data_IF_907373482432
#
_entry.id   IF_907373482432
#
_cell.length_a   1.000
_cell.length_b   1.000
_cell.length_c   1.000
_cell.angle_alpha   90.00
_cell.angle_beta   90.00
_cell.angle_gamma   90.00
#
_symmetry.space_group_name_H-M   'P 1'
#
loop_
_entity.id
_entity.type
_entity.pdbx_description
1 polymer ?
#
# COMPACT_ATOMS: atom_id res chain seq x y z
N UNK A 1 -2.92 8.69 14.86
CA UNK A 1 -1.86 9.57 14.85
C UNK A 1 -0.62 8.38 14.63
N UNK A 2 0.44 8.93 14.05
CA UNK A 2 1.39 7.89 13.26
C UNK A 2 2.81 8.87 14.30
N UNK A 3 3.79 8.21 14.84
CA UNK A 3 5.11 8.74 15.22
C UNK A 3 5.88 7.24 14.46
N UNK A 4 6.86 8.22 13.57
CA UNK A 4 7.59 7.74 12.40
C UNK A 4 8.85 8.36 12.81
N UNK A 5 10.37 7.89 12.94
CA UNK A 5 11.95 8.19 12.58
C UNK A 5 11.62 10.04 13.54
N UNK A 6 10.83 10.36 14.69
CA UNK A 6 10.98 11.25 15.72
C UNK A 6 9.68 12.01 14.94
N UNK A 7 9.09 11.94 14.01
CA UNK A 7 8.48 12.53 13.47
C UNK A 7 6.95 12.19 13.75
N UNK A 8 6.13 13.54 14.45
CA UNK A 8 4.65 13.02 14.37
C UNK A 8 3.64 13.34 13.43
N UNK A 9 2.74 12.85 12.39
CA UNK A 9 2.40 12.81 11.56
C UNK A 9 0.75 12.48 11.80
N UNK A 10 0.00 13.88 11.53
CA UNK A 10 -1.20 13.96 11.70
C UNK A 10 -2.58 13.40 10.40
N UNK A 11 -3.50 12.95 10.74
CA UNK A 11 -4.26 11.95 9.41
C UNK A 11 -4.60 13.53 8.53
N UNK A 12 -4.16 13.70 7.30
CA UNK A 12 -5.21 14.36 6.45
C UNK A 12 -6.36 14.45 5.52
N UNK A 13 -5.99 13.18 5.11
CA UNK A 13 -7.21 12.78 4.14
C UNK A 13 -7.30 10.86 4.17
N UNK A 14 -8.80 10.53 4.16
CA UNK A 14 -8.65 9.15 4.16
C UNK A 14 -9.52 8.71 2.56
N UNK A 15 -9.67 8.02 1.98
CA UNK A 15 -9.71 7.75 0.76
C UNK A 15 -9.86 6.29 0.98
N UNK A 16 -11.05 5.27 0.83
CA UNK A 16 -11.28 3.93 1.64
C UNK A 16 -10.47 3.84 2.47
N UNK A 17 -9.16 2.61 2.16
CA UNK A 17 -8.36 1.90 2.92
C UNK A 17 -7.13 3.07 2.90
N UNK A 18 -6.88 3.71 1.71
CA UNK A 18 -5.69 4.89 1.84
C UNK A 18 -5.71 5.94 3.10
N UNK A 19 -4.85 6.41 3.50
CA UNK A 19 -5.08 7.15 4.45
C UNK A 19 -3.63 7.97 4.32
N UNK A 20 -3.37 9.43 3.88
CA UNK A 20 -2.74 10.70 3.94
C UNK A 20 -2.66 10.73 4.80
N UNK A 21 -1.28 11.07 5.62
CA UNK A 21 -0.45 11.74 6.83
C UNK A 21 0.27 12.94 6.59
N UNK A 22 0.01 14.28 7.27
CA UNK A 22 0.98 15.61 6.72
C UNK A 22 2.37 15.19 8.21
N UNK A 23 3.34 15.59 8.37
CA UNK A 23 3.86 15.59 9.82
C UNK A 23 2.97 17.26 10.11
N UNK A 24 2.90 17.03 11.58
CA UNK A 24 1.89 17.71 12.23
C UNK A 24 3.01 19.41 12.32
N UNK A 25 3.80 19.45 11.93
CA UNK A 25 4.42 20.66 11.86
C UNK A 25 4.39 21.20 9.88
N UNK A 26 2.98 21.22 9.74
CA UNK A 26 3.40 21.18 7.91
C UNK A 26 2.76 22.59 7.87
N UNK A 27 2.68 23.57 8.99
CA UNK A 27 2.24 24.77 9.03
C UNK A 27 3.87 25.95 8.63
N UNK A 28 4.61 25.35 9.52
CA UNK A 28 6.50 25.74 9.23
C UNK A 28 6.43 25.00 8.02
N UNK A 29 7.56 25.18 6.93
CA UNK A 29 8.02 24.76 5.56
C UNK A 29 8.54 22.88 5.37
N UNK A 30 7.75 22.26 6.38
CA UNK A 30 7.83 21.04 6.33
C UNK A 30 6.94 20.08 5.40
N UNK A 31 7.13 19.71 4.13
CA UNK A 31 6.82 18.83 3.47
C UNK A 31 6.62 17.46 3.74
N UNK A 32 6.81 16.91 5.09
CA UNK A 32 7.48 15.76 5.28
C UNK A 32 5.54 15.02 5.13
N UNK A 33 5.53 14.06 4.83
CA UNK A 33 4.31 12.87 4.44
C UNK A 33 4.33 11.72 4.35
N UNK A 34 3.14 11.13 4.58
CA UNK A 34 3.39 9.34 4.42
C UNK A 34 2.24 9.16 4.40
N UNK A 35 1.81 7.98 3.53
CA UNK A 35 0.92 7.28 3.31
C UNK A 35 0.29 5.96 3.67
N UNK A 36 -0.63 5.32 4.58
CA UNK A 36 -0.94 4.06 4.73
C UNK A 36 -1.91 3.64 3.93
N UNK A 37 -1.78 2.18 3.94
CA UNK A 37 -2.91 1.15 3.32
C UNK A 37 -3.03 0.28 4.13
N UNK A 38 -4.52 0.24 4.95
CA UNK A 38 -4.60 -0.81 5.73
C UNK A 38 -3.57 -0.67 6.90
N UNK A 39 -3.37 0.69 7.69
CA UNK A 39 -2.14 1.20 8.20
C UNK A 39 -0.90 0.68 8.24
N UNK A 40 -0.52 0.16 6.94
CA UNK A 40 0.71 -0.09 6.62
C UNK A 40 1.30 0.89 6.12
N UNK A 41 2.97 1.58 5.91
CA UNK A 41 3.40 2.92 5.32
C UNK A 41 3.58 2.16 4.18
N UNK A 42 3.40 2.85 2.99
CA UNK A 42 3.40 2.35 1.82
C UNK A 42 3.94 3.35 0.71
N UNK A 43 4.14 4.51 1.36
CA UNK A 43 5.24 6.32 0.89
C UNK A 43 5.37 6.32 2.17
N UNK A 44 6.88 7.17 2.11
CA UNK A 44 7.46 8.12 3.05
C UNK A 44 7.77 9.03 2.35
N UNK A 45 7.72 10.48 2.53
CA UNK A 45 8.25 11.40 1.48
C UNK A 45 8.66 12.35 2.69
N UNK A 46 10.04 12.19 3.14
CA UNK A 46 10.67 13.24 3.96
C UNK A 46 11.37 13.99 3.05
N UNK A 47 10.90 15.39 2.53
CA UNK A 47 11.49 16.32 1.78
C UNK A 47 12.37 17.13 2.64
N UNK A 48 12.14 18.13 3.78
CA UNK A 48 12.24 18.57 4.49
C UNK A 48 11.31 18.82 5.37
N UNK A 49 11.57 18.89 6.78
CA UNK A 49 11.42 19.02 8.34
C UNK A 49 12.05 19.79 9.08
N UNK A 50 12.17 21.74 8.97
CA UNK A 50 12.37 22.58 9.69
C UNK A 50 12.20 22.49 11.34
N UNK A 51 12.61 22.26 12.35
CA UNK A 51 13.38 22.33 13.38
C UNK A 51 13.35 23.70 13.95
N UNK A 52 12.64 24.36 13.57
CA UNK A 52 12.71 25.74 14.82
C UNK A 52 12.90 25.96 16.41
N UNK A 53 13.94 24.95 16.24
CA UNK A 53 14.82 25.11 17.64
C UNK A 53 16.61 25.96 17.96
N UNK A 54 16.34 27.20 18.18
CA UNK A 54 17.71 27.76 18.14
C UNK A 54 18.88 27.08 18.82
N UNK A 55 19.05 26.18 19.78
CA UNK A 55 19.74 26.12 20.84
C UNK A 55 19.93 24.72 20.67
N UNK A 56 19.98 23.91 19.62
CA UNK A 56 20.51 22.68 19.54
C UNK A 56 21.04 22.43 18.06
N UNK A 57 22.68 22.77 18.14
CA UNK A 57 23.22 22.33 17.13
C UNK A 57 22.77 22.21 15.77
N UNK A 58 22.50 23.10 14.72
CA UNK A 58 21.98 22.63 12.90
C UNK A 58 23.33 21.37 12.85
N UNK A 59 22.31 20.07 13.10
CA UNK A 59 23.06 18.70 11.85
C UNK A 59 21.83 19.21 10.37
N UNK A 60 22.38 19.94 9.24
CA UNK A 60 21.96 19.81 8.42
C UNK A 60 22.38 18.15 7.86
N UNK A 61 21.83 18.10 7.04
CA UNK A 61 22.27 16.57 6.35
C UNK A 61 21.86 15.58 7.50
N UNK A 62 21.05 14.26 7.01
CA UNK A 62 20.93 13.17 6.55
C UNK A 62 20.26 13.24 5.10
N UNK A 63 20.53 13.19 3.72
CA UNK A 63 20.80 12.90 2.70
C UNK A 63 20.15 11.45 3.03
N UNK A 64 19.30 10.78 3.51
CA UNK A 64 19.13 9.38 4.43
C UNK A 64 18.48 8.61 2.88
N UNK A 65 19.59 8.67 1.68
CA UNK A 65 19.71 6.99 0.77
C UNK A 65 20.35 6.29 1.10
N UNK A 66 20.11 6.10 2.93
CA UNK A 66 20.63 4.72 3.76
C UNK A 66 19.96 4.43 4.17
N UNK A 67 18.22 3.94 4.17
CA UNK A 67 17.67 2.86 4.50
C UNK A 67 16.96 2.17 3.07
N UNK A 68 17.43 2.58 1.89
CA UNK A 68 16.82 2.05 0.85
C UNK A 68 17.44 0.79 0.05
N UNK A 69 18.47 -0.28 1.16
CA UNK A 69 18.57 -1.46 0.88
C UNK A 69 18.02 -2.39 1.39
N UNK A 70 17.66 -1.79 2.14
CA UNK A 70 16.64 -2.88 3.39
C UNK A 70 14.96 -2.57 3.11
N UNK A 71 15.03 -1.69 3.68
CA UNK A 71 13.76 -1.24 3.57
C UNK A 71 13.12 -1.33 2.30
N UNK A 72 13.59 -0.97 1.54
CA UNK A 72 12.97 -0.84 -0.24
C UNK A 72 13.17 -2.25 -0.49
N UNK A 73 13.82 -3.32 -0.88
CA UNK A 73 13.57 -4.85 -1.08
C UNK A 73 12.25 -5.28 -0.29
N UNK A 74 12.15 -4.88 1.54
CA UNK A 74 11.04 -5.58 2.02
C UNK A 74 9.79 -4.75 1.93
N UNK A 75 10.20 -3.03 1.41
CA UNK A 75 8.91 -2.62 1.14
C UNK A 75 8.68 -2.67 -0.57
N UNK A 76 9.56 -3.40 -1.58
CA UNK A 76 8.64 -3.78 -2.49
C UNK A 76 8.33 -4.87 -2.49
N UNK A 77 8.56 -6.09 -1.59
CA UNK A 77 8.61 -7.41 -1.69
C UNK A 77 6.99 -6.99 -1.55
N UNK A 78 6.45 -6.16 -0.22
CA UNK A 78 5.57 -6.03 0.61
C UNK A 78 4.40 -5.55 -0.62
N UNK A 79 5.07 -4.16 -1.19
CA UNK A 79 4.09 -3.46 -1.98
C UNK A 79 3.86 -4.62 -2.99
N UNK A 80 4.85 -4.98 -4.12
CA UNK A 80 4.57 -6.21 -4.74
C UNK A 80 3.65 -7.47 -4.19
N UNK A 81 3.35 -7.50 -3.34
CA UNK A 81 2.26 -8.39 -2.52
C UNK A 81 1.03 -8.09 -2.37
N UNK A 82 0.77 -6.49 -2.33
CA UNK A 82 -0.20 -5.83 -2.52
C UNK A 82 -0.58 -5.58 -3.72
N UNK A 83 0.30 -5.33 -4.64
CA UNK A 83 0.05 -5.03 -6.18
C UNK A 83 -0.33 -6.11 -6.94
N UNK A 84 -2.08 -5.93 -7.46
CA UNK A 84 -2.66 -6.94 -8.00
C UNK A 84 -1.31 -7.24 -9.63
N UNK A 85 -1.00 -8.51 -9.53
CA UNK A 85 -0.44 -9.03 -10.88
C UNK A 85 -1.51 -9.53 -11.62
N UNK A 86 -1.68 -8.50 -12.76
CA UNK A 86 -2.95 -8.60 -13.83
C UNK A 86 -1.97 -9.53 -14.83
N UNK A 87 -3.12 -10.71 -15.25
CA UNK A 87 -2.80 -11.53 -16.64
C UNK A 87 -3.91 -11.76 -16.99
N UNK A 88 -3.90 -12.15 -18.70
CA UNK A 88 -5.03 -12.14 -19.26
C UNK A 88 -5.23 -13.57 -19.65
N UNK A 89 -6.34 -14.00 -19.50
CA UNK A 89 -6.89 -15.34 -19.95
C UNK A 89 -6.73 -16.22 -21.48
N UNK A 90 -6.68 -16.59 -22.00
CA UNK A 90 -6.70 -17.31 -23.34
C UNK A 90 -7.72 -16.39 -24.40
N UNK A 91 -8.98 -16.10 -23.61
CA UNK A 91 -9.68 -15.46 -24.32
C UNK A 91 -10.03 -14.35 -23.74
N UNK A 92 -8.58 -13.11 -23.78
CA UNK A 92 -8.50 -12.20 -23.25
C UNK A 92 -9.59 -11.55 -22.01
N UNK A 93 -9.86 -12.30 -21.23
CA UNK A 93 -9.96 -11.86 -20.39
C UNK A 93 -9.36 -12.17 -19.36
N UNK A 94 -9.69 -10.02 -18.31
CA UNK A 94 -8.28 -9.95 -16.90
C UNK A 94 -8.78 -11.41 -15.81
N UNK A 95 -7.17 -11.69 -15.42
CA UNK A 95 -6.84 -12.36 -14.03
C UNK A 95 -6.36 -11.70 -13.34
N UNK A 96 -6.16 -12.15 -12.09
CA UNK A 96 -4.97 -11.98 -11.31
C UNK A 96 -4.58 -13.06 -10.52
N UNK A 97 -3.06 -13.35 -10.53
CA UNK A 97 -2.14 -14.11 -10.15
C UNK A 97 -1.76 -13.72 -8.69
N UNK A 98 -2.17 -14.61 -7.86
CA UNK A 98 -1.89 -14.37 -6.35
C UNK A 98 -1.34 -15.59 -5.51
N UNK A 99 -0.54 -15.47 -5.07
CA UNK A 99 0.15 -16.74 -4.41
C UNK A 99 0.41 -18.01 -5.46
N UNK A 100 0.55 -17.92 -6.82
CA UNK A 100 0.30 -19.27 -7.73
C UNK A 100 -0.87 -20.06 -8.39
N UNK A 101 -1.97 -19.21 -7.37
CA UNK A 101 -2.91 -19.05 -7.92
C UNK A 101 -3.84 -17.99 -9.06
N UNK A 102 -4.88 -18.37 -9.66
CA UNK A 102 -5.67 -17.88 -10.51
C UNK A 102 -7.02 -17.16 -10.28
N UNK A 103 -7.03 -16.20 -10.49
CA UNK A 103 -8.51 -15.52 -10.05
C UNK A 103 -9.02 -14.55 -11.17
N UNK A 104 -10.46 -14.95 -11.50
CA UNK A 104 -11.04 -14.29 -12.58
C UNK A 104 -12.23 -13.39 -11.72
N UNK A 105 -12.53 -12.19 -12.69
CA UNK A 105 -13.43 -11.00 -12.39
C UNK A 105 -14.66 -11.75 -11.68
N UNK A 106 -14.91 -11.71 -10.74
CA UNK A 106 -16.78 -11.71 -10.43
C UNK A 106 -17.22 -10.42 -10.77
N UNK A 107 -17.48 -9.48 -10.04
CA UNK A 107 -18.46 -8.28 -9.80
C UNK A 107 -17.45 -6.94 -9.24
N UNK A 108 -17.70 -6.17 -10.11
CA UNK A 108 -16.95 -5.16 -9.71
C UNK A 108 -18.42 -4.11 -9.34
N UNK A 109 -17.49 -2.72 -8.22
CA UNK A 109 -18.59 -1.77 -7.39
C UNK A 109 -17.59 -0.56 -8.23
N UNK A 110 -18.01 0.43 -8.64
CA UNK A 110 -17.18 1.25 -8.92
C UNK A 110 -15.35 1.01 -8.70
N UNK A 111 -14.61 1.59 -7.67
CA UNK A 111 -13.37 0.90 -7.86
C UNK A 111 -12.96 -0.14 -6.98
N UNK A 112 -13.97 -1.14 -6.42
CA UNK A 112 -13.78 -2.14 -5.80
C UNK A 112 -14.11 -3.21 -6.48
N UNK A 113 -13.42 -4.11 -6.96
CA UNK A 113 -13.67 -4.95 -7.65
C UNK A 113 -13.55 -6.62 -6.80
N UNK A 114 -14.72 -7.14 -6.73
CA UNK A 114 -14.17 -9.03 -5.97
C UNK A 114 -13.92 -10.08 -7.30
N UNK A 115 -12.64 -11.10 -7.02
CA UNK A 115 -12.21 -11.96 -7.86
C UNK A 115 -12.59 -12.73 -6.74
N UNK A 116 -13.06 -14.21 -7.95
CA UNK A 116 -12.72 -16.07 -7.24
C UNK A 116 -11.97 -16.23 -8.21
N UNK A 117 -11.78 -17.62 -7.14
CA UNK A 117 -10.58 -18.21 -8.10
C UNK A 117 -11.50 -18.70 -9.30
N UNK A 118 -10.35 -18.93 -10.42
CA UNK A 118 -10.79 -20.01 -11.27
C UNK A 118 -11.51 -21.11 -11.29
N UNK A 119 -11.38 -22.19 -10.10
CA UNK A 119 -11.65 -23.62 -9.77
C UNK A 119 -13.20 -23.09 -9.41
N UNK A 120 -13.67 -21.91 -9.13
CA UNK A 120 -14.99 -21.42 -8.62
C UNK A 120 -16.21 -21.91 -8.94
N UNK A 121 -16.25 -21.91 -10.39
CA UNK A 121 -17.13 -21.98 -10.86
C UNK A 121 -17.16 -24.29 -11.44
N UNK A 122 -16.36 -24.56 -11.06
CA UNK A 122 -16.16 -26.06 -11.31
C UNK A 122 -15.98 -26.86 -9.49
N UNK A 123 -15.31 -26.27 -8.91
CA UNK A 123 -14.94 -27.06 -7.79
C UNK A 123 -15.38 -26.38 -6.55
N UNK A 124 -16.45 -25.28 -6.64
CA UNK A 124 -17.01 -24.46 -5.30
C UNK A 124 -15.94 -24.05 -4.31
N UNK A 125 -14.92 -23.62 -5.31
CA UNK A 125 -13.70 -22.50 -4.28
C UNK A 125 -13.92 -21.79 -3.90
N UNK A 126 -13.61 -21.56 -2.20
CA UNK A 126 -14.12 -20.48 -1.39
C UNK A 126 -13.20 -19.54 -1.36
N UNK A 127 -12.25 -19.77 -1.88
CA UNK A 127 -11.07 -18.75 -2.06
C UNK A 127 -11.55 -17.21 -2.99
N UNK A 128 -11.70 -15.77 -2.45
CA UNK A 128 -11.20 -14.85 -3.37
C UNK A 128 -10.70 -13.53 -3.12
N UNK A 129 -10.68 -12.63 -3.95
CA UNK A 129 -9.95 -11.67 -3.91
C UNK A 129 -10.59 -10.16 -4.15
N UNK A 130 -10.42 -9.01 -3.15
CA UNK A 130 -10.52 -8.32 -2.96
C UNK A 130 -9.56 -6.77 -4.00
N UNK A 131 -9.82 -5.95 -5.13
CA UNK A 131 -8.89 -5.35 -5.15
C UNK A 131 -9.74 -3.96 -5.19
N UNK A 132 -9.10 -2.80 -4.82
CA UNK A 132 -9.18 -1.58 -5.16
C UNK A 132 -8.06 -0.35 -5.86
N UNK A 133 -8.75 -0.01 -7.53
CA UNK A 133 -8.39 0.79 -8.19
C UNK A 133 -6.75 0.03 -8.35
N UNK A 134 -6.99 -1.50 -8.62
CA UNK A 134 -5.49 -2.56 -8.98
C UNK A 134 -5.10 -2.85 -7.44
N UNK A 135 -5.06 -1.94 -6.30
CA UNK A 135 -4.41 -2.82 -5.20
C UNK A 135 -5.24 -3.93 -5.01
N UNK A 136 -4.69 -5.25 -4.65
CA UNK A 136 -5.54 -5.88 -3.19
C UNK A 136 -5.35 -5.67 -1.92
N UNK A 137 -6.66 -5.82 -1.47
CA UNK A 137 -7.25 -4.81 -0.17
C UNK A 137 -7.89 -5.76 0.68
N UNK A 138 -8.02 -7.25 0.49
CA UNK A 138 -8.68 -8.15 1.20
C UNK A 138 -8.35 -9.81 0.57
N UNK A 139 -7.86 -10.33 1.12
CA UNK A 139 -7.77 -12.15 0.32
C UNK A 139 -8.48 -12.85 1.14
N UNK A 140 -9.20 -13.78 0.77
CA UNK A 140 -9.71 -15.05 1.09
C UNK A 140 -9.11 -16.13 0.77
N UNK A 141 -7.73 -16.68 1.24
CA UNK A 141 -7.09 -17.66 1.22
C UNK A 141 -7.28 -18.84 0.89
N UNK A 142 -8.90 -19.56 0.81
CA UNK A 142 -9.17 -20.44 1.47
C UNK A 142 -9.43 -21.63 0.18
N UNK A 143 -8.57 -22.56 -0.33
CA UNK A 143 -8.62 -23.59 -1.08
C UNK A 143 -9.18 -24.67 -1.20
N UNK A 144 -10.37 -25.17 -1.31
CA UNK A 144 -10.31 -26.78 -0.87
C UNK A 144 -10.89 -27.63 -2.27
N UNK A 145 -9.50 -27.19 -3.08
CA UNK A 145 -9.66 -28.52 -4.40
C UNK A 145 -8.04 -28.98 -5.09
#
# INVERSE_FOLDING_TARGET
MIFYDGYRFTRHRKSGIRTRWHCSRHYEPCRAALTTINDIIVKLLILECFTSDPTDGATIAVRTLKQKLIIYPIVTTFILSIVAVFTQSRNGGRMIVYEGYNFTRHRSNGPKTRWHCTRNTHKNCRAALFTVDNVIVKVVNEHNH
#
